data_IF_453453778276
#
_entry.id   IF_453453778276
#
_cell.length_a   1.000
_cell.length_b   1.000
_cell.length_c   1.000
_cell.angle_alpha   90.00
_cell.angle_beta   90.00
_cell.angle_gamma   90.00
#
_symmetry.space_group_name_H-M   'P 1'
#
loop_
_entity.id
_entity.type
_entity.pdbx_description
1 polymer ?
#
# COMPACT_ATOMS: atom_id res chain seq x y z
N UNK A 1 -8.57 -25.47 -3.14
CA UNK A 1 -8.38 -24.54 -2.14
C UNK A 1 -9.26 -25.15 -1.25
N UNK A 2 -8.01 -25.63 -0.15
CA UNK A 2 -8.51 -25.94 1.21
C UNK A 2 -8.38 -25.09 2.45
N UNK A 3 -9.37 -23.89 2.10
CA UNK A 3 -9.32 -22.65 3.70
C UNK A 3 -10.09 -23.71 4.94
N UNK A 4 -9.01 -23.99 5.44
CA UNK A 4 -10.06 -24.78 6.91
C UNK A 4 -9.78 -23.90 7.66
N UNK A 5 -11.14 -23.42 8.19
CA UNK A 5 -11.69 -22.49 9.42
C UNK A 5 -10.63 -22.95 10.33
N UNK A 6 -10.26 -22.11 11.77
CA UNK A 6 -9.70 -22.32 12.81
C UNK A 6 -10.31 -22.08 13.90
N UNK A 7 -10.52 -23.22 14.98
CA UNK A 7 -11.05 -21.90 15.99
C UNK A 7 -9.59 -21.68 17.05
N UNK A 8 -10.38 -21.20 17.93
CA UNK A 8 -9.52 -20.30 18.76
C UNK A 8 -8.47 -21.41 19.57
N UNK A 9 -8.91 -22.74 19.85
CA UNK A 9 -8.08 -23.53 20.40
C UNK A 9 -7.18 -24.25 19.10
N UNK A 10 -7.67 -23.94 18.47
CA UNK A 10 -6.71 -24.54 17.04
C UNK A 10 -5.73 -23.31 16.90
N UNK A 11 -5.43 -22.26 16.81
CA UNK A 11 -4.71 -20.92 17.56
C UNK A 11 -3.90 -21.08 18.20
N UNK A 12 -5.19 -21.21 19.28
CA UNK A 12 -3.72 -21.57 20.65
C UNK A 12 -2.76 -22.68 20.53
N UNK A 13 -3.06 -23.67 20.15
CA UNK A 13 -2.33 -25.43 19.81
C UNK A 13 -1.29 -24.55 18.47
N UNK A 14 -1.59 -23.90 17.53
CA UNK A 14 -0.29 -23.77 16.75
C UNK A 14 0.74 -22.70 17.18
N UNK A 15 0.83 -21.90 18.24
CA UNK A 15 1.34 -20.99 19.10
C UNK A 15 2.39 -21.54 20.00
N UNK A 16 1.38 -22.57 20.71
CA UNK A 16 2.05 -23.17 21.93
C UNK A 16 3.38 -23.50 22.03
N UNK A 17 4.02 -22.93 23.23
CA UNK A 17 5.27 -23.07 23.68
C UNK A 17 6.13 -22.09 22.90
N UNK A 18 5.46 -21.08 22.04
CA UNK A 18 6.16 -20.21 21.22
C UNK A 18 5.40 -18.59 21.50
N UNK A 19 4.85 -18.62 22.25
CA UNK A 19 3.52 -17.43 22.23
C UNK A 19 4.31 -15.99 22.56
N UNK A 20 5.09 -16.27 23.31
CA UNK A 20 6.07 -15.00 23.78
C UNK A 20 6.96 -14.78 22.56
N UNK A 21 8.03 -15.44 21.39
CA UNK A 21 8.20 -15.37 20.14
C UNK A 21 7.20 -14.86 18.98
N UNK A 22 6.10 -15.08 19.17
CA UNK A 22 5.00 -14.90 18.49
C UNK A 22 4.35 -13.24 18.76
N UNK A 23 4.28 -13.32 20.08
CA UNK A 23 4.00 -11.71 20.27
C UNK A 23 4.87 -10.66 20.03
N UNK A 24 6.14 -11.24 20.21
CA UNK A 24 7.07 -10.41 19.92
C UNK A 24 7.03 -10.12 18.72
N UNK A 25 7.39 -10.67 17.83
CA UNK A 25 7.18 -11.00 16.10
C UNK A 25 5.74 -10.05 15.88
N UNK A 26 4.57 -10.45 16.19
CA UNK A 26 3.57 -9.66 15.96
C UNK A 26 3.43 -8.18 16.12
N UNK A 27 4.13 -7.62 17.39
CA UNK A 27 4.15 -6.24 17.74
C UNK A 27 5.34 -5.55 16.82
N UNK A 28 6.57 -6.35 16.58
CA UNK A 28 7.75 -5.79 15.35
C UNK A 28 7.07 -5.67 13.99
N UNK A 29 6.13 -6.41 13.39
CA UNK A 29 5.45 -6.48 12.07
C UNK A 29 4.01 -5.24 12.32
N UNK A 30 3.48 -5.31 13.02
CA UNK A 30 2.45 -4.17 13.56
C UNK A 30 3.39 -2.65 13.51
N UNK A 31 4.48 -2.55 14.35
CA UNK A 31 5.30 -1.25 14.28
C UNK A 31 5.81 -0.89 12.78
N UNK A 32 6.04 -2.08 11.86
CA UNK A 32 6.51 -1.72 10.82
C UNK A 32 5.62 -1.66 9.43
N UNK A 33 4.18 -2.12 9.89
CA UNK A 33 2.94 -1.93 8.44
C UNK A 33 2.52 -0.71 9.28
N UNK A 34 3.09 0.09 10.45
CA UNK A 34 2.28 1.16 10.72
C UNK A 34 3.49 2.49 10.10
N UNK A 35 4.45 2.17 10.12
CA UNK A 35 5.61 2.91 8.87
C UNK A 35 5.40 3.03 7.67
N UNK A 36 5.74 1.73 7.38
CA UNK A 36 4.86 1.35 5.91
C UNK A 36 3.60 1.74 5.08
N UNK A 37 2.75 2.34 6.30
CA UNK A 37 1.63 2.85 6.25
C UNK A 37 1.38 4.57 5.71
N UNK A 38 2.55 5.29 6.59
CA UNK A 38 2.88 6.73 6.26
C UNK A 38 3.86 6.87 5.29
N UNK A 39 4.75 5.99 5.08
CA UNK A 39 5.98 5.94 4.07
C UNK A 39 5.55 6.07 2.79
N UNK A 40 4.08 5.07 2.53
CA UNK A 40 3.10 4.90 0.97
C UNK A 40 2.41 6.08 0.78
N UNK A 41 1.53 6.77 2.13
CA UNK A 41 1.35 7.66 2.18
C UNK A 41 1.50 8.89 1.26
N UNK A 42 2.97 9.40 1.73
CA UNK A 42 4.02 10.24 1.65
C UNK A 42 3.86 9.95 0.15
N UNK A 43 4.28 8.84 -0.73
CA UNK A 43 4.89 8.78 -1.94
C UNK A 43 3.34 9.23 -2.60
N UNK A 44 2.07 8.94 -2.23
CA UNK A 44 0.70 9.40 -2.86
C UNK A 44 0.67 10.82 -2.97
N UNK A 45 0.64 11.15 -1.64
CA UNK A 45 0.65 12.82 -1.46
C UNK A 45 1.51 13.34 -2.30
N UNK A 46 2.86 13.03 -2.68
CA UNK A 46 3.85 13.63 -3.48
C UNK A 46 3.62 13.79 -5.28
N UNK A 47 3.08 12.66 -5.51
CA UNK A 47 2.61 12.34 -6.67
C UNK A 47 1.24 12.85 -7.11
N UNK A 48 -0.08 13.24 -6.02
CA UNK A 48 -0.76 13.97 -6.66
C UNK A 48 -0.35 15.56 -6.56
N UNK A 49 0.35 15.83 -5.32
CA UNK A 49 0.26 17.76 -5.08
C UNK A 49 1.13 17.49 -6.48
N UNK A 50 2.17 16.97 -6.88
CA UNK A 50 3.04 17.54 -8.53
C UNK A 50 2.30 17.92 -9.17
N UNK A 51 0.94 16.59 -9.44
CA UNK A 51 0.04 16.64 -10.33
C UNK A 51 -0.87 17.79 -10.26
N UNK A 52 -1.38 17.85 -8.94
CA UNK A 52 -2.41 18.87 -9.03
C UNK A 52 -1.68 20.36 -9.40
N UNK A 53 0.00 20.41 -8.67
CA UNK A 53 0.43 21.87 -9.06
C UNK A 53 0.49 21.75 -10.73
N UNK A 54 0.93 20.62 -11.28
CA UNK A 54 0.76 21.29 -12.58
C UNK A 54 -0.30 21.06 -13.49
N UNK A 55 -1.43 20.67 -12.92
CA UNK A 55 -2.54 20.97 -13.42
C UNK A 55 -3.28 22.06 -13.60
N UNK A 56 -2.86 23.18 -12.28
CA UNK A 56 -2.66 24.36 -12.04
C UNK A 56 -1.88 25.45 -13.03
N UNK A 57 -0.79 25.00 -13.54
CA UNK A 57 0.20 25.62 -13.94
C UNK A 57 -0.27 25.71 -15.77
N UNK A 58 -0.55 24.67 -15.88
CA UNK A 58 -0.95 24.27 -17.66
C UNK A 58 -2.62 24.86 -17.98
N UNK A 59 -3.00 25.45 -17.01
CA UNK A 59 -4.01 26.32 -17.21
C UNK A 59 -3.99 28.00 -17.77
N UNK A 60 -2.45 28.36 -17.77
CA UNK A 60 -1.89 29.76 -18.42
C UNK A 60 -1.76 29.54 -19.96
N UNK A 61 -2.16 27.56 -20.36
CA UNK A 61 -2.01 27.69 -21.82
C UNK A 61 -2.74 28.14 -22.21
N UNK A 62 -3.43 28.35 -24.00
CA UNK A 62 -4.24 28.82 -24.29
C UNK A 62 -4.66 27.50 -25.62
N UNK A 63 -5.70 27.02 -25.68
CA UNK A 63 -6.58 26.85 -26.60
C UNK A 63 -6.59 25.01 -26.36
N UNK A 64 -5.70 24.12 -27.18
CA UNK A 64 -5.87 22.74 -27.16
C UNK A 64 -5.03 22.63 -26.55
N UNK A 65 -3.18 23.14 -26.49
CA UNK A 65 -2.81 23.00 -25.46
C UNK A 65 -2.68 22.39 -23.69
N UNK A 66 -3.39 24.04 -23.31
CA UNK A 66 -4.56 23.86 -22.12
C UNK A 66 -5.29 22.57 -21.75
N UNK A 67 -6.24 22.31 -22.90
CA UNK A 67 -7.32 21.34 -22.84
C UNK A 67 -6.86 19.65 -22.57
N UNK A 68 -5.51 19.70 -23.47
CA UNK A 68 -4.76 18.33 -23.52
C UNK A 68 -4.29 18.04 -22.73
N UNK A 69 -3.31 18.97 -21.88
CA UNK A 69 -2.36 18.81 -20.85
C UNK A 69 -3.34 19.04 -19.52
N UNK A 70 -5.00 19.39 -19.06
CA UNK A 70 -5.53 19.14 -18.41
C UNK A 70 -5.81 17.86 -18.36
N UNK A 71 -6.40 16.59 -19.61
CA UNK A 71 -7.22 15.75 -19.46
C UNK A 71 -5.95 15.00 -19.55
N UNK A 72 -4.35 15.02 -19.91
CA UNK A 72 -3.61 14.10 -19.16
C UNK A 72 -3.40 13.91 -18.11
N UNK A 73 -3.52 15.67 -17.69
CA UNK A 73 -3.19 15.26 -15.86
C UNK A 73 -4.16 14.84 -15.06
N UNK A 74 -5.13 15.45 -14.96
CA UNK A 74 -6.18 14.57 -14.78
C UNK A 74 -6.87 13.32 -14.53
N UNK A 75 -6.01 12.75 -15.43
CA UNK A 75 -6.22 10.82 -16.34
C UNK A 75 -5.18 10.55 -14.85
N UNK A 76 -3.76 11.25 -15.12
CA UNK A 76 -3.03 10.78 -13.94
C UNK A 76 -3.30 10.84 -12.66
N UNK A 77 -4.04 12.65 -12.22
CA UNK A 77 -4.26 12.38 -10.69
C UNK A 77 -5.53 11.40 -10.63
N UNK A 78 -7.09 10.78 -11.32
CA UNK A 78 -7.70 9.59 -11.09
C UNK A 78 -6.66 8.13 -10.98
N UNK A 79 -5.80 7.76 -12.04
CA UNK A 79 -5.31 6.93 -11.58
C UNK A 79 -4.52 6.81 -10.05
N UNK A 80 -3.46 7.87 -9.74
CA UNK A 80 -3.06 8.06 -8.55
C UNK A 80 -3.55 7.93 -7.00
N UNK A 81 -4.79 9.16 -7.61
CA UNK A 81 -5.67 8.97 -5.85
C UNK A 81 -6.53 7.45 -5.92
N UNK A 82 -6.95 7.01 -7.06
CA UNK A 82 -7.46 5.69 -7.21
C UNK A 82 -6.56 4.81 -6.57
N UNK A 83 -5.37 4.25 -6.99
CA UNK A 83 -4.66 3.63 -6.61
C UNK A 83 -4.37 3.91 -4.57
N UNK A 84 -4.18 5.09 -4.60
CA UNK A 84 -3.93 5.28 -3.30
C UNK A 84 -4.91 5.01 -2.13
N UNK A 85 -6.65 5.36 -2.89
CA UNK A 85 -7.43 5.06 -1.67
C UNK A 85 -7.73 3.03 -1.67
N UNK A 86 -7.30 2.48 -2.74
CA UNK A 86 -7.04 0.99 -2.65
C UNK A 86 -5.72 0.33 -1.27
N UNK A 87 -4.86 1.28 -1.86
CA UNK A 87 -3.42 1.14 -0.86
C UNK A 87 -3.68 1.28 0.71
N UNK A 88 -4.53 2.45 0.74
CA UNK A 88 -4.63 2.90 2.35
C UNK A 88 -6.19 1.46 2.64
N UNK A 89 -7.16 1.04 2.02
CA UNK A 89 -7.48 -0.22 2.17
C UNK A 89 -6.76 -1.35 2.49
N UNK A 90 -6.04 -1.55 1.56
CA UNK A 90 -4.78 -2.91 1.72
C UNK A 90 -4.31 -2.74 3.07
N UNK A 91 -3.24 -1.26 3.57
CA UNK A 91 -2.49 -0.75 4.42
C UNK A 91 -3.19 -1.26 5.81
N UNK A 92 -4.38 -1.33 5.70
CA UNK A 92 -5.51 -1.07 7.06
C UNK A 92 -5.65 -2.44 7.50
N UNK A 93 -6.22 -3.00 6.15
CA UNK A 93 -6.38 -4.41 6.82
C UNK A 93 -5.35 -5.20 7.34
N UNK A 94 -3.97 -5.41 6.98
CA UNK A 94 -2.99 -5.96 7.37
C UNK A 94 -2.52 -5.46 9.07
N UNK A 95 -2.50 -3.85 8.91
CA UNK A 95 -2.33 -3.38 10.39
C UNK A 95 -3.54 -3.97 11.13
N UNK A 96 -4.38 -4.00 11.24
CA UNK A 96 -5.76 -4.45 11.94
C UNK A 96 -5.56 -6.04 12.04
N UNK A 97 -4.90 -6.95 10.93
CA UNK A 97 -4.90 -8.21 10.90
C UNK A 97 -3.68 -8.67 12.26
N UNK A 98 -2.37 -7.71 12.46
CA UNK A 98 -1.13 -7.75 13.27
C UNK A 98 -1.92 -7.27 14.47
N UNK A 99 -2.65 -6.33 14.52
CA UNK A 99 -3.91 -5.64 15.80
C UNK A 99 -4.29 -7.04 16.76
N UNK A 100 -4.74 -7.63 16.26
CA UNK A 100 -5.86 -8.63 16.50
C UNK A 100 -4.88 -9.88 16.55
N UNK A 101 -3.46 -10.10 16.12
CA UNK A 101 -2.46 -11.30 16.86
C UNK A 101 -2.20 -10.51 18.16
N UNK A 102 -1.62 -9.24 18.02
CA UNK A 102 -1.45 -8.62 19.76
C UNK A 102 -2.27 -9.37 20.46
N UNK A 103 -3.60 -9.01 20.23
CA UNK A 103 -4.79 -8.86 21.25
C UNK A 103 -4.75 -10.67 21.38
N UNK A 104 -4.49 -11.46 20.69
CA UNK A 104 -4.42 -13.22 21.06
C UNK A 104 -3.80 -13.40 21.87
N UNK A 105 -2.37 -13.05 21.72
CA UNK A 105 -1.18 -13.73 22.32
C UNK A 105 -1.14 -12.73 23.57
N UNK A 106 -1.60 -11.12 24.11
CA UNK A 106 -0.78 -10.67 24.68
C UNK A 106 -0.97 -11.00 26.47
N UNK A 107 -2.29 -11.93 26.72
CA UNK A 107 -3.13 -11.83 27.92
C UNK A 107 -2.51 -12.61 28.54
N UNK A 108 -1.58 -13.78 28.05
CA UNK A 108 -0.79 -14.91 28.84
C UNK A 108 0.52 -14.31 29.09
N UNK A 109 1.06 -13.19 28.41
CA UNK A 109 2.20 -12.91 28.92
C UNK A 109 2.52 -11.80 28.95
N UNK A 110 2.03 -10.67 28.45
CA UNK A 110 1.83 -9.11 29.06
C UNK A 110 0.69 -8.79 29.98
N UNK A 111 -0.21 -9.69 29.84
CA UNK A 111 -1.25 -8.76 30.38
C UNK A 111 -2.22 -8.33 29.09
N UNK A 112 -3.50 -7.84 29.63
CA UNK A 112 -4.02 -7.30 28.44
C UNK A 112 -3.63 -5.31 28.44
N UNK A 113 -2.14 -5.66 27.79
CA UNK A 113 -2.15 -3.75 27.87
C UNK A 113 -2.61 -3.12 26.59
N UNK A 114 -2.75 -3.98 25.33
CA UNK A 114 -3.07 -3.35 24.34
C UNK A 114 -4.84 -3.24 24.24
N UNK A 115 -5.40 -4.06 25.05
CA UNK A 115 -6.86 -3.82 25.48
C UNK A 115 -7.09 -2.86 26.33
N UNK A 116 -6.33 -2.86 27.32
CA UNK A 116 -6.55 -1.95 28.19
C UNK A 116 -6.89 -0.20 27.47
N UNK A 117 -7.68 0.51 27.58
CA UNK A 117 -7.88 2.24 27.05
C UNK A 117 -7.76 2.64 28.26
N UNK A 118 -7.38 3.93 28.72
CA UNK A 118 -6.86 5.20 29.61
C UNK A 118 -7.96 6.28 29.08
N UNK A 119 -8.94 6.38 29.97
CA UNK A 119 -10.08 7.48 29.64
C UNK A 119 -9.21 8.79 30.49
N UNK A 120 -9.40 9.90 30.05
CA UNK A 120 -9.56 11.22 30.87
C UNK A 120 -10.49 11.30 31.69
N UNK A 121 -10.53 11.84 33.09
CA UNK A 121 -11.45 12.27 34.13
C UNK A 121 -12.35 13.10 33.59
N UNK A 122 -13.38 12.71 33.28
CA UNK A 122 -15.03 13.49 33.08
C UNK A 122 -15.12 14.86 33.57
N UNK A 123 -14.47 14.99 34.81
CA UNK A 123 -14.74 15.86 35.82
C UNK A 123 -14.37 17.62 35.44
N UNK A 124 -13.25 17.38 34.79
CA UNK A 124 -13.15 18.98 34.16
C UNK A 124 -13.82 19.60 32.58
N UNK A 125 -15.03 19.40 32.93
CA UNK A 125 -16.16 19.36 32.23
C UNK A 125 -16.19 21.76 31.59
N UNK A 126 -16.24 21.83 32.46
CA UNK A 126 -16.88 23.28 32.43
C UNK A 126 -16.29 24.57 31.71
N UNK A 127 -15.00 24.44 31.10
CA UNK A 127 -14.50 25.51 30.54
C UNK A 127 -13.60 25.44 28.70
N UNK A 128 -13.56 24.00 28.18
CA UNK A 128 -13.43 23.85 27.19
C UNK A 128 -13.59 23.10 26.10
N UNK A 129 -15.31 23.36 25.89
CA UNK A 129 -15.58 22.93 24.66
C UNK A 129 -15.46 23.26 23.58
N UNK A 130 -14.80 24.50 22.99
CA UNK A 130 -13.92 24.45 21.77
C UNK A 130 -12.30 24.58 21.45
N UNK A 131 -11.60 24.14 22.59
CA UNK A 131 -10.25 23.21 22.12
C UNK A 131 -10.72 22.19 22.10
N UNK A 132 -11.94 21.35 22.78
CA UNK A 132 -11.93 19.95 22.48
C UNK A 132 -12.65 19.74 20.91
N UNK A 133 -13.52 20.44 20.44
CA UNK A 133 -13.84 20.92 19.18
C UNK A 133 -12.63 20.54 18.12
N UNK A 134 -11.87 21.44 18.52
CA UNK A 134 -10.56 21.44 17.66
C UNK A 134 -9.62 20.89 18.09
N UNK A 135 -8.95 20.56 19.22
CA UNK A 135 -7.70 20.24 19.44
C UNK A 135 -7.64 19.00 20.05
N UNK A 136 -8.90 18.75 21.16
CA UNK A 136 -8.71 17.49 22.03
C UNK A 136 -8.16 16.64 21.64
N UNK A 137 -7.98 15.31 22.02
CA UNK A 137 -7.41 14.38 22.21
C UNK A 137 -8.31 13.62 21.90
N UNK A 138 -8.61 12.94 21.08
CA UNK A 138 -10.04 12.09 20.72
C UNK A 138 -9.74 10.90 19.95
N UNK A 139 -10.71 9.74 20.23
CA UNK A 139 -9.97 8.50 19.72
C UNK A 139 -10.77 8.36 18.13
N UNK A 140 -9.73 9.28 17.29
CA UNK A 140 -9.89 9.45 15.99
C UNK A 140 -9.10 8.35 15.32
N UNK A 141 -9.62 7.15 14.34
CA UNK A 141 -8.56 6.63 13.57
C UNK A 141 -7.88 7.41 12.42
N UNK A 142 -6.39 8.06 12.97
CA UNK A 142 -5.67 8.35 11.83
C UNK A 142 -6.17 8.03 10.68
N UNK A 143 -6.08 6.65 10.25
CA UNK A 143 -6.08 5.37 8.72
C UNK A 143 -7.25 5.78 8.18
N UNK A 144 -8.67 6.03 8.95
CA UNK A 144 -10.23 6.57 8.58
C UNK A 144 -9.94 7.76 8.04
N UNK A 145 -9.45 8.47 8.59
CA UNK A 145 -8.86 9.95 7.73
C UNK A 145 -8.54 10.23 6.67
N UNK A 146 -7.58 9.69 6.53
CA UNK A 146 -6.80 9.10 5.21
C UNK A 146 -7.36 8.65 4.10
N UNK A 147 -8.43 7.72 4.89
CA UNK A 147 -8.85 6.78 3.38
C UNK A 147 -10.03 7.91 3.03
N UNK A 148 -10.81 8.96 4.03
CA UNK A 148 -11.90 9.17 3.21
C UNK A 148 -11.29 10.78 2.56
N UNK A 149 -10.02 11.41 2.64
CA UNK A 149 -9.33 12.59 2.29
C UNK A 149 -8.98 11.52 0.91
N UNK A 150 -8.59 10.19 0.63
CA UNK A 150 -8.16 9.66 -0.32
C UNK A 150 -9.24 9.30 -1.34
N UNK A 151 -10.52 9.18 -0.91
CA UNK A 151 -11.98 9.15 -1.62
C UNK A 151 -12.39 10.36 -1.85
N UNK A 152 -11.80 11.56 -1.23
CA UNK A 152 -12.69 13.24 -1.34
C UNK A 152 -11.64 13.54 -2.70
N UNK A 153 -10.21 13.28 -2.86
CA UNK A 153 -9.20 13.48 -3.34
C UNK A 153 -9.96 13.13 -5.19
N UNK A 154 -9.81 11.75 -4.74
CA UNK A 154 -10.37 10.63 -6.47
C UNK A 154 -11.71 11.13 -6.58
N UNK A 155 -12.85 11.83 -6.06
CA UNK A 155 -13.66 12.89 -6.50
C UNK A 155 -13.66 13.77 -7.09
N UNK A 156 -12.84 14.35 -6.57
CA UNK A 156 -12.23 16.08 -7.18
C UNK A 156 -11.29 15.62 -8.55
N UNK A 157 -10.57 14.50 -8.36
CA UNK A 157 -9.94 14.39 -9.60
C UNK A 157 -11.45 14.05 -10.89
N UNK A 158 -12.53 13.18 -10.89
CA UNK A 158 -13.23 13.38 -11.42
C UNK A 158 -14.32 14.64 -12.33
N UNK A 159 -14.20 15.62 -11.30
CA UNK A 159 -14.66 16.82 -11.32
C UNK A 159 -13.66 17.51 -12.50
N UNK A 160 -12.71 17.38 -11.73
CA UNK A 160 -11.34 17.96 -12.92
C UNK A 160 -11.59 17.54 -14.24
N UNK A 161 -11.10 16.25 -14.41
CA UNK A 161 -11.43 15.37 -15.78
C UNK A 161 -12.76 15.88 -16.35
N UNK A 162 -13.89 16.08 -16.12
CA UNK A 162 -15.05 16.60 -16.59
C UNK A 162 -14.86 17.84 -16.52
N UNK A 163 -14.53 18.77 -15.87
CA UNK A 163 -13.87 19.96 -16.36
C UNK A 163 -13.01 20.14 -17.65
N UNK A 164 -12.40 19.24 -17.72
CA UNK A 164 -11.19 19.31 -18.77
C UNK A 164 -11.92 19.04 -19.89
N UNK A 165 -12.88 17.88 -19.79
CA UNK A 165 -13.39 17.87 -21.07
C UNK A 165 -14.70 18.46 -21.53
N UNK A 166 -14.73 19.69 -20.55
CA UNK A 166 -15.78 20.72 -21.17
C UNK A 166 -15.40 21.99 -22.06
N UNK A 167 -15.83 22.21 -22.86
CA UNK A 167 -17.19 21.65 -23.89
C UNK A 167 -17.23 20.69 -24.56
N UNK A 168 -17.38 19.46 -24.40
CA UNK A 168 -17.52 18.52 -25.05
C UNK A 168 -18.61 18.73 -26.64
N UNK A 169 -19.22 19.43 -27.15
CA UNK A 169 -20.06 19.59 -28.61
C UNK A 169 -19.87 18.49 -28.98
N UNK A 170 -21.26 17.69 -28.82
CA UNK A 170 -21.69 16.20 -29.27
C UNK A 170 -21.94 16.07 -31.07
N UNK A 171 -21.73 17.23 -31.69
CA UNK A 171 -21.87 17.62 -32.68
C UNK A 171 -20.02 17.69 -32.93
N UNK A 172 -19.06 17.89 -33.13
CA UNK A 172 -18.12 17.72 -33.36
C UNK A 172 -17.44 16.21 -33.50
N UNK A 173 -16.31 15.76 -34.54
CA UNK A 173 -16.27 14.63 -34.68
C UNK A 173 -15.51 14.40 -33.44
N UNK A 174 -15.32 13.12 -33.21
CA UNK A 174 -14.67 12.71 -31.37
C UNK A 174 -13.45 12.42 -31.59
N UNK A 175 -12.42 13.66 -30.61
CA UNK A 175 -11.14 13.40 -30.47
C UNK A 175 -10.76 11.93 -29.77
N UNK A 176 -9.97 11.49 -30.78
CA UNK A 176 -9.47 9.66 -30.18
C UNK A 176 -8.41 10.09 -29.23
N UNK A 177 -7.60 10.74 -29.54
CA UNK A 177 -6.81 10.95 -28.57
C UNK A 177 -7.40 11.03 -26.90
N UNK A 178 -8.29 12.06 -26.66
CA UNK A 178 -9.05 11.44 -25.55
C UNK A 178 -9.65 10.41 -24.96
N UNK A 179 -10.49 9.97 -26.11
CA UNK A 179 -11.49 8.36 -25.76
C UNK A 179 -9.59 7.66 -25.56
N UNK A 180 -8.68 7.62 -25.92
CA UNK A 180 -7.89 6.49 -25.68
C UNK A 180 -7.49 7.21 -24.24
N UNK A 181 -6.75 7.96 -23.81
CA UNK A 181 -6.27 8.47 -22.31
C UNK A 181 -7.34 7.81 -21.36
N UNK A 182 -8.22 8.24 -21.64
CA UNK A 182 -9.40 7.97 -20.75
C UNK A 182 -10.03 6.48 -20.85
N UNK A 183 -9.98 5.84 -21.97
CA UNK A 183 -9.64 4.32 -22.19
C UNK A 183 -8.73 3.25 -21.25
N UNK A 184 -7.69 4.45 -21.56
CA UNK A 184 -6.09 3.75 -20.74
C UNK A 184 -6.52 3.71 -19.25
N UNK A 185 -6.98 5.04 -18.98
CA UNK A 185 -7.38 5.25 -17.66
C UNK A 185 -8.46 4.42 -16.66
N UNK A 186 -9.18 4.61 -17.70
CA UNK A 186 -10.57 3.24 -16.71
C UNK A 186 -9.74 1.63 -16.78
N UNK A 187 -8.91 1.62 -18.13
CA UNK A 187 -8.37 -0.22 -17.90
C UNK A 187 -7.73 -0.15 -17.30
N UNK A 188 -6.63 0.76 -16.41
CA UNK A 188 -5.56 0.63 -15.21
C UNK A 188 -6.35 0.75 -14.43
N UNK A 189 -7.55 1.28 -13.82
CA UNK A 189 -8.45 1.38 -12.48
C UNK A 189 -9.38 -0.04 -12.45
N UNK A 190 -9.37 -0.59 -13.55
CA UNK A 190 -9.87 -1.72 -13.79
C UNK A 190 -9.09 -3.09 -13.35
N UNK A 191 -7.77 -2.65 -14.20
CA UNK A 191 -6.92 -3.55 -13.62
C UNK A 191 -6.49 -3.57 -12.15
N UNK A 192 -6.57 -2.25 -11.55
CA UNK A 192 -6.11 -2.23 -10.21
C UNK A 192 -7.46 -3.38 -9.20
N UNK A 193 -8.63 -3.18 -9.75
CA UNK A 193 -9.63 -3.79 -9.29
C UNK A 193 -9.49 -5.73 -9.59
N UNK A 194 -9.41 -5.87 -10.96
CA UNK A 194 -9.08 -7.28 -11.11
C UNK A 194 -7.73 -8.07 -10.40
N UNK A 195 -6.63 -7.42 -10.93
CA UNK A 195 -5.68 -7.94 -10.68
C UNK A 195 -4.62 -7.72 -9.26
N UNK A 196 -5.41 -6.29 -8.83
CA UNK A 196 -4.62 -6.02 -7.58
C UNK A 196 -5.18 -6.85 -6.38
N UNK A 197 -6.32 -7.92 -6.41
CA UNK A 197 -6.34 -8.87 -5.23
C UNK A 197 -5.32 -9.81 -4.59
N UNK A 198 -5.25 -10.00 -3.59
CA UNK A 198 -4.49 -11.16 -3.07
C UNK A 198 -4.22 -12.35 -4.03
N UNK A 199 -3.56 -12.63 -4.73
CA UNK A 199 -3.40 -14.11 -4.88
C UNK A 199 -4.38 -15.29 -4.06
N UNK A 200 -5.13 -15.71 -4.72
CA UNK A 200 -5.81 -17.01 -4.69
C UNK A 200 -5.40 -18.44 -5.01
N UNK A 201 -4.91 -18.32 -5.93
CA UNK A 201 -4.20 -19.82 -6.52
C UNK A 201 -3.10 -21.38 -5.71
N UNK A 202 -3.20 -22.41 -6.18
CA UNK A 202 -2.54 -23.33 -5.15
C UNK A 202 -0.76 -22.58 -4.98
N UNK A 203 -0.96 -22.77 -3.56
CA UNK A 203 0.52 -22.89 -3.27
C UNK A 203 1.68 -24.34 -2.84
N UNK A 204 1.46 -24.58 -4.49
CA UNK A 204 2.43 -25.76 -4.74
C UNK A 204 3.53 -25.07 -5.27
N UNK A 205 4.75 -25.42 -4.71
CA UNK A 205 6.15 -24.68 -4.79
C UNK A 205 6.31 -25.68 -5.58
N UNK A 206 7.22 -25.53 -6.82
CA UNK A 206 7.87 -26.50 -7.44
C UNK A 206 9.52 -26.31 -7.28
N UNK A 207 10.15 -27.10 -6.35
CA UNK A 207 11.96 -26.70 -6.45
C UNK A 207 12.57 -27.96 -7.34
N UNK A 208 14.02 -27.25 -7.33
CA UNK A 208 14.90 -27.37 -8.79
C UNK A 208 16.19 -27.28 -8.01
N UNK A 209 17.17 -28.17 -7.51
CA UNK A 209 18.28 -28.37 -6.75
C UNK A 209 19.33 -28.44 -8.09
N UNK A 210 20.20 -27.62 -7.99
CA UNK A 210 21.52 -27.87 -9.01
C UNK A 210 22.81 -28.19 -8.54
N UNK A 211 23.09 -29.33 -9.43
CA UNK A 211 24.46 -29.96 -8.94
C UNK A 211 25.34 -28.89 -9.26
N UNK A 212 26.64 -28.70 -8.71
CA UNK A 212 27.98 -27.85 -9.20
C UNK A 212 29.40 -29.07 -8.50
N UNK A 213 30.32 -29.29 -10.16
CA UNK A 213 31.48 -29.67 -9.89
C UNK A 213 32.58 -29.30 -9.68
N UNK A 214 32.96 -29.20 -9.20
CA UNK A 214 34.62 -28.15 -9.04
C UNK A 214 35.76 -29.39 -9.99
N UNK A 215 36.14 -29.04 -10.99
CA UNK A 215 36.98 -29.40 -11.82
C UNK A 215 38.01 -28.70 -11.18
N UNK A 216 39.08 -29.67 -10.91
CA UNK A 216 40.41 -29.08 -10.20
C UNK A 216 41.26 -29.85 -11.57
N UNK A 217 41.94 -27.69 -12.00
CA UNK A 217 42.52 -27.98 -13.17
C UNK A 217 44.04 -29.09 -13.01
N UNK A 218 44.16 -30.17 -14.00
CA UNK A 218 45.58 -30.69 -14.25
C UNK A 218 46.81 -29.71 -14.10
N UNK A 219 47.30 -29.84 -12.93
CA UNK A 219 48.94 -29.07 -13.25
C UNK A 219 49.56 -30.06 -13.99
N UNK A 220 49.42 -29.76 -15.10
CA UNK A 220 50.73 -30.16 -16.10
C UNK A 220 52.19 -30.37 -15.69
N UNK A 221 52.71 -31.83 -15.08
CA UNK A 221 53.83 -32.13 -14.35
C UNK A 221 54.48 -32.13 -15.69
N UNK A 222 54.96 -30.84 -16.00
CA UNK A 222 56.08 -30.87 -16.90
C UNK A 222 57.29 -30.28 -16.52
N UNK A 223 58.54 -31.26 -16.51
CA UNK A 223 60.05 -30.23 -16.50
C UNK A 223 60.57 -31.21 -15.48
N UNK A 224 62.03 -31.70 -15.18
CA UNK A 224 62.38 -32.31 -14.71
C UNK A 224 63.38 -33.71 -14.69
N UNK A 225 62.89 -34.78 -16.00
CA UNK A 225 64.33 -35.34 -16.32
C UNK A 225 64.85 -34.89 -17.03
N UNK A 226 66.04 -34.57 -16.81
CA UNK A 226 67.47 -34.45 -17.63
C UNK A 226 68.88 -35.37 -17.07
N UNK A 227 68.68 -36.69 -16.74
CA UNK A 227 69.92 -36.99 -17.58
C UNK A 227 71.04 -36.75 -17.12
N UNK A 228 71.46 -37.45 -15.97
CA UNK A 228 72.75 -37.40 -15.78
C UNK A 228 73.38 -38.33 -16.60
N UNK A 229 74.69 -38.13 -17.81
CA UNK A 229 75.46 -38.70 -18.40
C UNK A 229 76.90 -38.78 -17.77
N UNK A 230 77.34 -39.88 -17.68
CA UNK A 230 78.48 -40.40 -17.43
C UNK A 230 79.40 -39.78 -18.53
#
# INVERSE_FOLDING_TARGET
>A
MTTNQISQKDYEKAFHGREKVALEHALDIRKFEIELYWKRATYFWTFIGATLAGFVAVQNFDGSTRQNMSVILSSLGLVFSFSWVLVNRGSKFWQENWEKHVDMLEDKITGPLYKIVLSRNSETKTDDSMSHLLSGASEISVSKINQIVSVYIFVLWWFLMGYSLWPMSLDLPPNYFYIAIVALTVICCGMFIFKGTRYKGSYINHATQRTAEIQVDKVDKMSGDKVVAD
#
